data_IF_767575048621
#
_entry.id   IF_767575048621
#
_cell.length_a   1.000
_cell.length_b   1.000
_cell.length_c   1.000
_cell.angle_alpha   90.00
_cell.angle_beta   90.00
_cell.angle_gamma   90.00
#
_symmetry.space_group_name_H-M   'P 1'
#
loop_
_entity.id
_entity.type
_entity.pdbx_description
1 polymer ?
#
# COMPACT_ATOMS: atom_id res chain seq x y z
N UNK A 1 32.05 21.87 23.36
CA UNK A 1 30.95 20.85 23.92
C UNK A 1 29.69 21.12 22.92
N UNK A 2 29.49 21.38 21.73
CA UNK A 2 28.39 21.20 20.98
C UNK A 2 27.83 20.67 20.07
N UNK A 3 29.12 19.93 19.69
CA UNK A 3 29.67 18.63 18.69
C UNK A 3 28.96 17.21 19.35
N UNK A 4 29.33 17.39 20.70
CA UNK A 4 28.60 16.23 21.38
C UNK A 4 27.55 15.79 21.66
N UNK A 5 26.35 17.12 21.63
CA UNK A 5 25.30 17.31 22.17
C UNK A 5 24.75 16.94 20.68
N UNK A 6 24.88 17.55 19.78
CA UNK A 6 24.46 16.91 18.27
C UNK A 6 24.60 15.61 18.05
N UNK A 7 25.74 15.18 17.98
CA UNK A 7 26.10 13.74 17.54
C UNK A 7 25.01 12.54 18.84
N UNK A 8 24.94 13.22 19.92
CA UNK A 8 23.83 12.78 20.70
C UNK A 8 22.30 12.34 20.58
N UNK A 9 21.91 13.63 19.91
CA UNK A 9 20.44 13.96 19.77
C UNK A 9 20.61 12.50 17.99
N UNK A 10 21.50 12.57 17.02
CA UNK A 10 21.34 12.31 16.19
C UNK A 10 21.59 10.64 16.53
N UNK A 11 22.26 10.37 17.32
CA UNK A 11 22.47 8.98 17.67
C UNK A 11 21.31 8.23 18.21
N UNK A 12 20.75 9.25 19.25
CA UNK A 12 19.17 8.40 19.70
C UNK A 12 18.09 8.20 18.49
N UNK A 13 18.19 9.23 17.53
CA UNK A 13 16.96 9.00 16.33
C UNK A 13 17.36 7.93 15.75
N UNK A 14 18.64 7.66 15.30
CA UNK A 14 19.69 6.77 14.56
C UNK A 14 19.15 5.12 15.01
N UNK A 15 19.43 4.98 16.65
CA UNK A 15 20.09 3.98 17.12
C UNK A 15 18.72 2.37 17.28
N UNK A 16 17.27 2.95 16.71
CA UNK A 16 16.40 2.43 16.65
C UNK A 16 16.49 1.74 14.96
N UNK A 17 17.09 2.48 14.26
CA UNK A 17 17.00 2.34 12.67
C UNK A 17 18.55 1.63 12.66
N UNK A 18 19.54 1.48 13.68
CA UNK A 18 20.71 0.61 13.77
C UNK A 18 21.07 -0.56 12.61
N UNK A 19 20.41 -1.67 11.82
CA UNK A 19 20.69 -2.60 11.23
C UNK A 19 20.34 -2.17 10.09
N UNK A 20 19.57 -1.07 9.64
CA UNK A 20 19.79 -0.47 8.06
C UNK A 20 20.55 0.73 7.64
N UNK A 21 21.31 1.06 8.97
CA UNK A 21 22.11 2.04 8.36
C UNK A 21 23.24 1.55 7.57
N UNK A 22 23.89 2.18 6.98
CA UNK A 22 25.24 2.32 6.40
C UNK A 22 26.89 1.92 7.70
N UNK A 23 27.90 1.50 7.14
CA UNK A 23 28.97 1.03 7.89
C UNK A 23 29.70 2.12 8.56
N UNK A 24 29.50 3.47 7.98
CA UNK A 24 30.03 5.04 8.48
C UNK A 24 29.17 5.48 9.09
N UNK A 25 27.53 5.22 8.79
CA UNK A 25 27.24 5.56 10.30
C UNK A 25 26.58 4.67 11.88
N UNK A 26 26.89 3.61 11.34
CA UNK A 26 27.08 2.43 12.03
C UNK A 26 28.35 3.15 13.00
N UNK A 27 29.22 3.08 12.96
CA UNK A 27 30.74 3.38 12.98
C UNK A 27 30.85 4.41 14.03
N UNK A 28 29.98 5.97 13.33
CA UNK A 28 29.50 6.85 14.22
C UNK A 28 29.28 6.78 15.54
N UNK A 29 28.55 5.89 15.83
CA UNK A 29 27.07 5.66 16.85
C UNK A 29 27.80 4.97 17.82
N UNK A 30 28.52 3.75 17.24
CA UNK A 30 29.44 2.92 17.97
C UNK A 30 30.22 4.01 18.79
N UNK A 31 31.44 4.67 18.45
CA UNK A 31 32.13 5.30 18.49
C UNK A 31 31.34 6.48 19.96
N UNK A 32 30.42 7.05 19.51
CA UNK A 32 29.47 8.00 20.66
C UNK A 32 29.30 7.21 21.89
N UNK A 33 28.76 6.07 21.81
CA UNK A 33 27.99 4.78 22.51
C UNK A 33 29.16 4.40 23.73
N UNK A 34 30.43 4.38 22.95
CA UNK A 34 31.60 4.34 23.90
C UNK A 34 32.12 5.20 25.06
N UNK A 35 31.33 6.88 24.37
CA UNK A 35 31.42 8.48 25.56
C UNK A 35 30.39 8.50 25.95
N UNK A 36 29.46 7.98 25.63
CA UNK A 36 27.68 8.28 26.08
C UNK A 36 26.94 7.10 26.75
N UNK A 37 26.92 7.12 27.91
CA UNK A 37 26.36 6.02 28.32
C UNK A 37 24.89 5.69 28.06
N UNK A 38 23.95 7.18 27.95
CA UNK A 38 22.69 6.64 27.37
C UNK A 38 22.81 6.06 25.78
N UNK A 39 23.23 6.29 25.16
CA UNK A 39 23.50 6.02 23.69
C UNK A 39 24.40 4.92 23.94
N UNK A 40 24.85 3.97 24.45
CA UNK A 40 25.37 2.80 25.40
C UNK A 40 24.24 1.74 25.17
N UNK A 41 23.58 1.89 26.56
CA UNK A 41 22.49 1.59 26.92
C UNK A 41 21.23 1.00 26.16
N UNK A 42 21.01 1.98 24.63
CA UNK A 42 20.16 2.52 23.64
C UNK A 42 21.07 1.39 22.58
N UNK A 43 21.79 1.46 22.26
CA UNK A 43 22.45 0.69 21.70
C UNK A 43 22.81 -0.94 21.92
N UNK A 44 23.02 -1.04 23.27
CA UNK A 44 23.06 -2.40 23.81
C UNK A 44 21.62 -2.71 24.18
N UNK A 45 20.36 -1.92 24.54
CA UNK A 45 19.47 -2.53 24.31
C UNK A 45 18.68 -2.96 23.14
N UNK A 46 19.46 -2.36 21.72
CA UNK A 46 18.89 -2.61 20.23
C UNK A 46 19.53 -3.53 20.23
N UNK A 47 20.88 -4.00 20.79
CA UNK A 47 21.61 -5.26 20.42
C UNK A 47 21.18 -5.88 21.50
N UNK A 48 20.57 -6.02 22.51
CA UNK A 48 20.27 -6.85 23.22
C UNK A 48 18.95 -7.32 22.94
N UNK A 49 18.26 -7.53 21.49
CA UNK A 49 17.34 -7.71 20.80
C UNK A 49 17.88 -8.63 20.35
N UNK A 50 18.81 -9.73 21.17
CA UNK A 50 19.19 -11.04 20.35
C UNK A 50 18.15 -11.98 20.43
N UNK A 51 17.96 -12.19 19.35
CA UNK A 51 16.40 -12.86 19.01
C UNK A 51 17.33 -14.39 19.14
N UNK A 52 17.64 -14.67 20.44
CA UNK A 52 17.79 -16.17 20.61
C UNK A 52 16.64 -16.71 21.07
N UNK A 53 16.36 -18.03 20.88
CA UNK A 53 15.62 -18.86 20.75
C UNK A 53 15.58 -19.19 22.24
N UNK A 54 14.95 -18.73 23.48
CA UNK A 54 14.49 -18.94 24.74
C UNK A 54 14.01 -20.38 24.84
N UNK A 55 14.70 -21.48 24.76
CA UNK A 55 14.04 -22.71 25.04
C UNK A 55 12.71 -23.51 24.06
N UNK A 56 13.50 -24.68 23.19
CA UNK A 56 12.34 -25.31 22.09
C UNK A 56 11.40 -26.51 23.12
N UNK A 57 10.30 -25.45 23.11
CA UNK A 57 8.81 -25.92 24.08
C UNK A 57 8.13 -25.35 23.36
N UNK A 58 7.41 -25.90 22.16
CA UNK A 58 6.42 -26.13 21.39
C UNK A 58 5.27 -24.24 22.18
N UNK A 59 5.61 -22.76 21.45
CA UNK A 59 4.82 -22.54 20.70
C UNK A 59 5.48 -21.15 20.32
N UNK A 60 4.79 -20.33 19.90
CA UNK A 60 5.38 -18.90 18.99
C UNK A 60 6.88 -18.51 18.48
N UNK A 61 6.35 -18.88 17.48
CA UNK A 61 6.96 -18.41 15.83
C UNK A 61 6.52 -16.73 16.26
N UNK A 62 7.29 -15.94 16.82
CA UNK A 62 6.96 -14.27 16.89
C UNK A 62 7.79 -13.86 15.74
N UNK A 63 7.20 -13.43 14.64
CA UNK A 63 8.20 -12.78 13.07
C UNK A 63 8.34 -10.96 13.04
N UNK A 64 9.20 -10.83 13.54
CA UNK A 64 9.49 -9.21 12.95
C UNK A 64 8.71 -8.96 12.73
N UNK A 65 8.06 -7.45 13.54
CA UNK A 65 6.92 -6.93 13.00
C UNK A 65 7.22 -5.80 12.32
N UNK A 66 6.50 -6.04 11.41
CA UNK A 66 6.36 -4.59 10.13
C UNK A 66 5.81 -3.42 10.96
N UNK A 67 6.73 -2.64 11.08
CA UNK A 67 6.02 -0.95 11.20
C UNK A 67 4.82 -0.96 11.12
N UNK A 68 3.88 -0.95 11.91
CA UNK A 68 2.50 -1.05 12.34
C UNK A 68 1.83 0.15 11.13
N UNK A 69 2.54 1.10 11.15
CA UNK A 69 1.73 2.62 10.37
C UNK A 69 2.13 2.50 8.97
N UNK A 70 3.38 1.66 8.47
CA UNK A 70 3.76 1.34 6.78
C UNK A 70 2.62 0.15 6.11
N UNK A 71 1.95 -0.68 7.28
CA UNK A 71 1.53 -1.70 6.62
C UNK A 71 0.09 -0.95 6.81
N UNK A 72 -0.30 -0.10 7.35
CA UNK A 72 -1.46 0.39 7.15
C UNK A 72 -1.99 1.60 6.37
N UNK A 73 -0.47 2.16 5.79
CA UNK A 73 -0.98 2.73 4.95
C UNK A 73 -0.84 1.97 3.20
N UNK A 74 0.00 0.89 3.33
CA UNK A 74 -0.38 -0.12 2.46
C UNK A 74 -1.31 -0.32 1.36
N UNK A 75 -2.11 -1.02 3.21
CA UNK A 75 -3.53 -1.02 3.10
C UNK A 75 -4.67 -0.46 3.18
N UNK A 76 -4.66 0.75 3.57
CA UNK A 76 -5.49 1.77 3.11
C UNK A 76 -5.56 2.27 1.75
N UNK A 77 -4.15 2.51 1.49
CA UNK A 77 -4.00 2.93 -0.40
C UNK A 77 -4.22 1.68 -1.35
N UNK A 78 -4.18 0.67 -0.79
CA UNK A 78 -4.98 -0.78 -1.56
C UNK A 78 -6.46 -0.49 -2.00
N UNK A 79 -7.01 -0.31 -0.36
CA UNK A 79 -9.08 0.15 -0.37
C UNK A 79 -9.11 1.64 -1.18
N UNK A 80 -8.03 2.42 -0.95
CA UNK A 80 -8.32 3.56 -1.90
C UNK A 80 -8.43 3.47 -3.05
N UNK A 81 -7.76 2.61 -3.52
CA UNK A 81 -7.70 1.85 -5.37
C UNK A 81 -8.86 1.13 -5.26
N UNK A 82 -9.28 0.48 -4.74
CA UNK A 82 -10.29 -0.04 -4.61
C UNK A 82 -11.54 0.75 -4.91
N UNK A 83 -12.08 1.75 -3.94
CA UNK A 83 -12.59 2.56 -3.97
C UNK A 83 -13.08 3.55 -4.93
N UNK A 84 -11.54 4.06 -5.33
CA UNK A 84 -11.97 4.96 -7.22
C UNK A 84 -12.76 4.03 -7.77
N UNK A 85 -12.68 2.66 -8.19
CA UNK A 85 -13.24 2.04 -9.06
C UNK A 85 -14.64 1.79 -8.71
N UNK A 86 -14.77 1.42 -7.50
CA UNK A 86 -16.13 1.50 -7.21
C UNK A 86 -17.17 2.70 -7.42
N UNK A 87 -16.45 4.31 -7.15
CA UNK A 87 -16.81 5.39 -7.34
C UNK A 87 -17.07 5.64 -9.09
N UNK A 88 -16.26 5.08 -9.77
CA UNK A 88 -16.36 5.40 -11.08
C UNK A 88 -17.35 5.12 -11.75
N UNK A 89 -17.34 3.06 -11.92
CA UNK A 89 -18.21 2.50 -11.97
C UNK A 89 -19.65 2.90 -12.00
N UNK A 90 -19.90 3.15 -10.58
CA UNK A 90 -21.32 3.53 -9.43
C UNK A 90 -21.62 5.07 -10.53
N UNK A 91 -20.51 5.94 -10.56
CA UNK A 91 -21.13 7.20 -11.85
C UNK A 91 -21.68 6.97 -12.94
N UNK A 92 -20.74 5.86 -13.73
CA UNK A 92 -21.06 5.49 -14.91
C UNK A 92 -22.57 4.84 -14.82
N UNK A 93 -22.89 3.87 -14.13
CA UNK A 93 -24.02 2.54 -13.92
C UNK A 93 -25.21 4.17 -13.27
N UNK A 94 -25.05 4.77 -12.83
CA UNK A 94 -26.36 5.74 -12.21
C UNK A 94 -26.32 6.90 -13.28
N UNK A 95 -24.95 7.48 -13.87
CA UNK A 95 -25.87 8.19 -15.82
C UNK A 95 -26.60 7.56 -16.38
N UNK A 96 -26.48 6.17 -16.46
CA UNK A 96 -26.86 4.86 -17.55
C UNK A 96 -28.22 5.40 -17.00
N UNK A 97 -28.73 4.72 -15.92
CA UNK A 97 -29.93 4.48 -15.38
C UNK A 97 -30.71 5.84 -15.19
N UNK A 98 -30.01 7.10 -15.26
CA UNK A 98 -30.67 8.60 -14.86
C UNK A 98 -31.60 8.75 -16.79
N UNK A 99 -30.40 7.99 -17.40
CA UNK A 99 -30.89 8.56 -18.68
C UNK A 99 -31.44 7.49 -19.41
N UNK A 100 -31.84 6.11 -18.84
CA UNK A 100 -32.52 4.78 -19.50
C UNK A 100 -33.69 5.62 -19.87
N UNK A 101 -34.38 5.36 -21.32
CA UNK A 101 -35.53 5.96 -21.37
C UNK A 101 -36.29 4.13 -22.39
N UNK A 102 -37.26 3.72 -22.25
CA UNK A 102 -37.90 2.88 -22.97
C UNK A 102 -38.17 3.47 -24.21
N UNK A 103 -38.28 5.03 -24.85
CA UNK A 103 -38.50 4.96 -26.30
C UNK A 103 -37.04 4.89 -26.74
N UNK A 104 -36.28 5.07 -26.39
CA UNK A 104 -34.89 4.55 -27.13
C UNK A 104 -34.49 2.97 -27.49
N UNK A 105 -33.88 2.88 -28.67
CA UNK A 105 -33.62 1.65 -28.59
C UNK A 105 -32.13 0.94 -27.95
N UNK A 106 -32.81 -0.10 -26.94
CA UNK A 106 -32.12 -0.92 -26.30
C UNK A 106 -30.61 -1.05 -26.84
N UNK A 107 -30.24 -0.95 -27.74
CA UNK A 107 -28.67 -1.27 -28.57
C UNK A 107 -28.00 -0.42 -28.59
N UNK A 108 -28.97 1.35 -28.71
CA UNK A 108 -27.80 2.19 -28.84
C UNK A 108 -27.57 2.68 -27.25
N UNK A 109 -28.58 2.29 -26.30
CA UNK A 109 -28.13 2.90 -24.96
C UNK A 109 -27.03 1.89 -24.43
N UNK A 110 -26.90 0.46 -24.68
CA UNK A 110 -25.69 0.01 -24.14
C UNK A 110 -24.69 0.21 -24.95
N UNK A 111 -24.53 0.55 -26.26
CA UNK A 111 -23.54 1.27 -27.10
C UNK A 111 -22.65 2.57 -25.90
N UNK A 112 -23.86 3.51 -26.13
CA UNK A 112 -23.70 4.49 -24.78
C UNK A 112 -22.80 4.54 -23.62
N UNK A 113 -23.62 3.11 -23.38
CA UNK A 113 -22.78 2.66 -21.51
C UNK A 113 -21.40 2.27 -21.99
N UNK A 114 -21.34 1.08 -22.68
CA UNK A 114 -19.66 0.81 -23.53
C UNK A 114 -18.54 1.62 -23.46
N UNK A 115 -19.47 2.76 -24.64
CA UNK A 115 -18.67 4.16 -24.38
C UNK A 115 -18.01 4.77 -23.97
N UNK A 116 -18.78 4.70 -22.82
CA UNK A 116 -18.42 5.55 -21.43
C UNK A 116 -17.56 4.58 -20.18
N UNK A 117 -17.43 3.27 -20.24
CA UNK A 117 -17.05 2.44 -19.96
C UNK A 117 -15.59 2.82 -20.42
N UNK A 118 -15.58 3.11 -21.88
CA UNK A 118 -14.09 3.01 -22.58
C UNK A 118 -13.02 4.40 -22.31
N UNK A 119 -14.16 5.29 -22.35
CA UNK A 119 -13.32 7.09 -22.13
C UNK A 119 -13.11 7.07 -20.87
N UNK A 120 -13.96 6.49 -19.62
CA UNK A 120 -13.59 7.08 -18.28
C UNK A 120 -13.05 6.28 -17.48
N UNK A 121 -13.82 4.61 -17.31
CA UNK A 121 -13.17 3.36 -16.91
C UNK A 121 -11.78 3.56 -17.54
N UNK A 122 -11.51 2.81 -18.33
CA UNK A 122 -10.20 2.40 -19.41
C UNK A 122 -8.87 3.22 -18.73
N UNK A 123 -8.95 4.31 -18.86
CA UNK A 123 -7.73 5.50 -18.77
C UNK A 123 -7.35 5.29 -17.17
N UNK A 124 -8.48 5.38 -16.75
CA UNK A 124 -8.70 5.44 -15.06
C UNK A 124 -7.85 4.15 -14.49
N UNK A 125 -8.34 2.87 -15.06
CA UNK A 125 -7.92 1.05 -14.40
C UNK A 125 -6.52 1.17 -14.81
N UNK A 126 -6.06 2.01 -16.06
CA UNK A 126 -4.90 1.81 -16.62
C UNK A 126 -3.52 2.85 -15.82
N UNK A 127 -4.06 3.96 -15.14
CA UNK A 127 -3.52 4.89 -14.50
C UNK A 127 -3.10 4.20 -12.91
N UNK A 128 -3.82 3.45 -12.40
CA UNK A 128 -4.33 2.25 -11.29
C UNK A 128 -3.71 1.27 -10.96
N UNK A 129 -3.22 0.94 -11.78
CA UNK A 129 -2.66 -0.32 -12.72
C UNK A 129 -1.03 -0.32 -12.74
N UNK A 130 -1.03 1.17 -13.41
CA UNK A 130 0.28 1.62 -13.42
C UNK A 130 0.72 2.48 -11.73
N UNK A 131 -0.05 2.64 -11.04
CA UNK A 131 0.25 2.74 -9.55
C UNK A 131 0.50 1.54 -8.85
N UNK A 132 -0.29 0.82 -9.07
CA UNK A 132 -0.40 -0.87 -7.77
C UNK A 132 1.10 -1.38 -7.90
N UNK A 133 1.53 -1.10 -9.86
CA UNK A 133 2.60 -1.66 -10.33
C UNK A 133 3.99 -1.09 -9.21
N UNK A 134 3.92 0.68 -9.22
CA UNK A 134 4.56 1.19 -8.39
C UNK A 134 4.88 0.13 -6.98
N UNK A 135 3.81 -0.17 -6.65
CA UNK A 135 3.73 -0.90 -4.95
C UNK A 135 4.39 -1.82 -4.79
N UNK A 136 5.29 -2.14 -5.78
CA UNK A 136 6.09 -3.43 -6.01
C UNK A 136 4.76 -4.88 -5.10
N UNK A 137 3.83 -4.79 -5.30
CA UNK A 137 2.60 -5.48 -4.88
C UNK A 137 1.96 -6.64 -5.97
N UNK A 138 2.97 -7.32 -6.42
CA UNK A 138 2.43 -8.38 -7.65
C UNK A 138 1.01 -9.29 -7.70
N UNK A 139 0.57 -9.76 -6.77
CA UNK A 139 -0.72 -10.57 -6.13
C UNK A 139 -1.69 -9.21 -6.16
N UNK A 140 -1.50 -8.33 -5.77
CA UNK A 140 -2.72 -7.21 -6.14
C UNK A 140 -3.25 -6.80 -7.64
N UNK A 141 -1.54 -6.47 -8.20
CA UNK A 141 -1.71 -6.24 -9.82
C UNK A 141 -2.69 -7.07 -10.45
N UNK A 142 -2.33 -8.63 -10.50
CA UNK A 142 -3.13 -9.47 -10.82
C UNK A 142 -4.79 -9.15 -10.86
N UNK A 143 -4.98 -9.29 -9.38
CA UNK A 143 -6.03 -9.30 -8.91
C UNK A 143 -7.20 -8.11 -9.62
N UNK A 144 -6.30 -6.85 -9.44
CA UNK A 144 -7.17 -5.51 -9.88
C UNK A 144 -7.06 -5.82 -11.56
N UNK A 145 -5.95 -6.06 -12.28
CA UNK A 145 -6.29 -6.34 -13.49
C UNK A 145 -6.86 -7.39 -13.92
N UNK A 146 -7.26 -8.37 -13.35
CA UNK A 146 -8.90 -9.55 -13.81
C UNK A 146 -10.08 -8.66 -13.36
N UNK A 147 -10.19 -8.04 -12.46
CA UNK A 147 -11.39 -7.44 -12.09
C UNK A 147 -11.55 -6.59 -13.29
N UNK A 148 -10.45 -5.56 -13.12
CA UNK A 148 -10.88 -4.24 -14.73
C UNK A 148 -11.18 -5.06 -16.02
N UNK A 149 -10.38 -6.16 -16.14
CA UNK A 149 -10.62 -6.98 -17.63
C UNK A 149 -13.06 -7.50 -17.35
N UNK A 150 -13.15 -7.87 -16.36
CA UNK A 150 -13.94 -8.46 -16.04
C UNK A 150 -15.01 -7.40 -15.95
N UNK A 151 -14.68 -5.97 -15.39
CA UNK A 151 -15.50 -5.13 -15.17
C UNK A 151 -15.48 -4.14 -16.90
N UNK A 152 -14.40 -4.28 -17.42
CA UNK A 152 -14.82 -4.03 -19.20
C UNK A 152 -15.74 -4.91 -20.05
N UNK A 153 -15.43 -6.54 -19.83
CA UNK A 153 -16.03 -7.23 -20.81
C UNK A 153 -17.46 -7.80 -20.33
N UNK A 154 -17.70 -7.19 -18.98
CA UNK A 154 -19.29 -8.00 -18.72
C UNK A 154 -20.14 -7.10 -17.95
N UNK A 155 -19.47 -5.74 -17.80
CA UNK A 155 -20.09 -4.70 -17.24
C UNK A 155 -21.56 -4.51 -17.81
N UNK A 156 -21.68 -4.33 -19.23
CA UNK A 156 -22.85 -4.07 -19.67
C UNK A 156 -23.93 -5.36 -19.56
N UNK A 157 -23.28 -6.32 -19.68
CA UNK A 157 -24.14 -7.90 -19.69
C UNK A 157 -24.88 -7.80 -18.06
N UNK A 158 -24.01 -7.26 -17.09
CA UNK A 158 -24.17 -7.27 -15.94
C UNK A 158 -25.67 -6.02 -15.79
N UNK A 159 -25.17 -5.17 -16.35
CA UNK A 159 -26.41 -3.66 -16.17
C UNK A 159 -27.87 -4.41 -16.84
N UNK A 160 -27.64 -5.43 -17.86
CA UNK A 160 -28.95 -5.46 -18.50
C UNK A 160 -29.55 -6.36 -17.59
N UNK A 161 -29.05 -7.22 -16.65
CA UNK A 161 -29.55 -8.24 -15.75
C UNK A 161 -30.77 -7.04 -14.57
N UNK A 162 -30.30 -5.79 -14.76
CA UNK A 162 -31.39 -5.08 -14.00
C UNK A 162 -31.96 -4.25 -14.69
N UNK A 163 -32.65 -4.30 -15.57
CA UNK A 163 -32.96 -3.40 -16.81
C UNK A 163 -34.36 -4.21 -17.23
#
# INVERSE_FOLDING_TARGET
>A
MTGFEEVHVLCQELIPLYDDLDVPAKRVIEKHAEECEVCRTNLTASKKIEIGPREAGENDSLPVQPFKKLILLKKFLTLFLFFIRTVVIGLIAFDFFRHFSPAVPYGLQFEGLRASLVIFYVPLAFFLLLFTWFMKNGKIFWITLIIDLLVIYFFDDAVRFFV
#
